data_IF_117933239584
#
_entry.id   IF_117933239584
#
_cell.length_a   1.000
_cell.length_b   1.000
_cell.length_c   1.000
_cell.angle_alpha   90.00
_cell.angle_beta   90.00
_cell.angle_gamma   90.00
#
_symmetry.space_group_name_H-M   'P 1'
#
loop_
_entity.id
_entity.type
_entity.pdbx_description
1 polymer ?
#
# COMPACT_ATOMS: atom_id res chain seq x y z
N UNK A 1 27.84 -12.36 -65.94
CA UNK A 1 26.15 -11.80 -65.20
C UNK A 1 26.02 -13.29 -64.11
N UNK A 2 26.37 -14.11 -64.09
CA UNK A 2 25.51 -14.89 -63.04
C UNK A 2 25.48 -15.05 -61.33
N UNK A 3 26.22 -13.94 -61.06
CA UNK A 3 25.90 -13.69 -59.71
C UNK A 3 25.10 -12.76 -58.90
N UNK A 4 24.54 -11.96 -60.06
CA UNK A 4 23.54 -10.76 -59.45
C UNK A 4 22.40 -11.93 -59.53
N UNK A 5 22.01 -12.37 -60.04
CA UNK A 5 20.83 -13.13 -59.80
C UNK A 5 20.32 -14.26 -58.67
N UNK A 6 21.72 -14.05 -58.10
CA UNK A 6 21.75 -14.78 -56.42
C UNK A 6 21.64 -13.93 -55.38
N UNK A 7 21.62 -12.82 -55.55
CA UNK A 7 22.04 -11.44 -54.53
C UNK A 7 20.72 -10.89 -54.27
N UNK A 8 19.56 -11.44 -55.49
CA UNK A 8 18.59 -10.15 -55.05
C UNK A 8 17.50 -10.99 -54.48
N UNK A 9 17.44 -12.38 -54.43
CA UNK A 9 16.86 -13.03 -53.04
C UNK A 9 17.06 -13.15 -51.75
N UNK A 10 18.04 -13.08 -52.25
CA UNK A 10 19.20 -12.99 -49.85
C UNK A 10 18.66 -11.48 -49.67
N UNK A 11 18.99 -10.18 -50.46
CA UNK A 11 18.57 -9.26 -50.24
C UNK A 11 16.82 -9.03 -49.84
N UNK A 12 16.06 -9.65 -50.65
CA UNK A 12 15.03 -9.34 -50.06
C UNK A 12 14.77 -9.99 -48.93
N UNK A 13 15.35 -11.26 -48.87
CA UNK A 13 15.23 -11.95 -47.32
C UNK A 13 15.64 -11.42 -46.37
N UNK A 14 16.82 -10.36 -46.20
CA UNK A 14 16.78 -9.66 -45.49
C UNK A 14 16.69 -8.49 -45.08
N UNK A 15 15.81 -7.81 -46.04
CA UNK A 15 14.62 -7.02 -45.88
C UNK A 15 13.57 -7.50 -44.91
N UNK A 16 13.01 -8.68 -45.59
CA UNK A 16 11.91 -9.37 -45.13
C UNK A 16 12.05 -9.40 -43.41
N UNK A 17 13.29 -9.94 -43.13
CA UNK A 17 13.89 -10.66 -41.42
C UNK A 17 13.91 -8.90 -40.93
N UNK A 18 14.83 -7.55 -41.40
CA UNK A 18 14.52 -6.79 -40.63
C UNK A 18 13.14 -6.10 -40.70
N UNK A 19 12.04 -5.82 -41.41
CA UNK A 19 10.76 -5.59 -41.41
C UNK A 19 9.76 -6.05 -39.85
N UNK A 20 10.40 -7.85 -40.61
CA UNK A 20 9.84 -8.18 -39.16
C UNK A 20 10.43 -8.03 -37.64
N UNK A 21 11.58 -7.86 -37.39
CA UNK A 21 12.32 -7.39 -36.57
C UNK A 21 12.32 -6.11 -36.06
N UNK A 22 11.90 -4.94 -37.08
CA UNK A 22 11.51 -3.81 -36.59
C UNK A 22 10.21 -3.88 -36.32
N UNK A 23 9.11 -4.16 -36.64
CA UNK A 23 7.39 -4.65 -36.47
C UNK A 23 7.43 -5.39 -35.20
N UNK A 24 8.34 -6.58 -34.77
CA UNK A 24 8.51 -7.15 -33.53
C UNK A 24 8.76 -5.87 -32.62
N UNK A 25 9.59 -5.35 -32.46
CA UNK A 25 10.68 -4.27 -31.78
C UNK A 25 9.41 -3.73 -31.79
N UNK A 26 8.85 -2.77 -32.39
CA UNK A 26 7.98 -1.67 -32.41
C UNK A 26 6.46 -2.53 -31.75
N UNK A 27 6.03 -3.34 -31.25
CA UNK A 27 5.18 -3.92 -31.02
C UNK A 27 5.72 -4.31 -29.19
N UNK A 28 7.15 -4.70 -29.06
CA UNK A 28 7.47 -4.45 -27.54
C UNK A 28 7.22 -3.71 -27.05
N UNK A 29 8.08 -2.14 -28.01
CA UNK A 29 8.23 -1.11 -27.03
C UNK A 29 6.08 0.15 -27.00
N UNK A 30 5.21 -0.58 -27.51
CA UNK A 30 3.94 -0.02 -27.37
C UNK A 30 3.72 -0.54 -26.56
N UNK A 31 3.76 -2.24 -26.23
CA UNK A 31 3.24 -2.87 -25.30
C UNK A 31 3.89 -2.43 -24.12
N UNK A 32 5.02 -2.03 -24.11
CA UNK A 32 5.85 -1.45 -22.83
C UNK A 32 5.45 -0.12 -22.49
N UNK A 33 4.73 0.95 -23.31
CA UNK A 33 4.57 2.38 -23.22
C UNK A 33 2.95 2.16 -22.90
N UNK A 34 2.24 1.00 -22.92
CA UNK A 34 0.87 1.40 -23.08
C UNK A 34 0.60 0.94 -21.26
N UNK A 35 -0.18 1.97 -20.33
CA UNK A 35 -0.39 2.03 -18.79
C UNK A 35 -1.77 0.68 -18.92
N UNK A 36 -1.79 -0.19 -18.02
CA UNK A 36 -2.63 -0.75 -17.55
C UNK A 36 -3.49 0.45 -16.30
N UNK A 37 -4.65 1.23 -16.56
CA UNK A 37 -5.32 1.98 -15.30
C UNK A 37 -6.51 1.12 -14.65
N UNK A 38 -6.10 1.33 -13.15
CA UNK A 38 -7.51 1.10 -12.59
C UNK A 38 -7.58 2.10 -11.02
N UNK A 39 -8.93 2.25 -11.00
CA UNK A 39 -9.64 3.10 -9.77
C UNK A 39 -10.31 2.05 -9.23
N UNK A 40 -10.24 1.82 -7.46
CA UNK A 40 -10.65 0.50 -6.69
C UNK A 40 -10.81 1.43 -5.86
N UNK A 41 -11.59 0.66 -4.94
CA UNK A 41 -11.74 1.41 -3.50
C UNK A 41 -11.53 0.57 -2.41
N UNK A 42 -10.89 0.83 -1.10
CA UNK A 42 -10.25 -0.04 0.02
C UNK A 42 -9.41 1.11 0.75
N UNK A 43 -9.52 0.42 2.08
CA UNK A 43 -9.31 1.53 3.19
C UNK A 43 -9.82 2.57 2.88
N UNK A 44 -11.18 3.00 3.09
CA UNK A 44 -11.82 4.00 2.97
C UNK A 44 -11.23 5.20 2.07
N UNK A 45 -10.90 4.33 1.23
CA UNK A 45 -10.53 5.93 -0.17
C UNK A 45 -10.08 5.36 -1.35
N UNK A 46 -10.41 5.94 -2.35
CA UNK A 46 -9.93 5.36 -3.86
C UNK A 46 -8.28 5.19 -3.62
N UNK A 47 -8.14 3.66 -4.80
CA UNK A 47 -6.66 3.50 -4.74
C UNK A 47 -6.87 3.90 -6.54
N UNK A 48 -5.54 4.71 -7.07
CA UNK A 48 -6.01 4.64 -8.19
C UNK A 48 -4.46 4.05 -8.87
N UNK A 49 -4.03 3.43 -9.49
CA UNK A 49 -3.14 2.69 -10.15
C UNK A 49 -2.81 3.05 -11.89
N UNK A 50 -1.76 3.62 -12.19
CA UNK A 50 -1.63 3.22 -13.36
C UNK A 50 0.03 2.94 -13.62
N UNK A 51 0.09 1.73 -13.93
CA UNK A 51 1.11 0.37 -14.19
C UNK A 51 1.47 0.32 -15.61
N UNK A 52 2.89 0.38 -16.07
CA UNK A 52 3.25 0.15 -17.41
C UNK A 52 4.18 -1.02 -17.55
N UNK A 53 4.52 -1.79 -18.81
CA UNK A 53 4.30 -3.00 -18.89
C UNK A 53 3.84 -3.99 -19.55
N UNK A 54 4.39 -5.28 -20.23
CA UNK A 54 3.44 -6.81 -19.96
C UNK A 54 2.64 -7.25 -18.81
N UNK A 55 3.22 -6.85 -18.22
CA UNK A 55 2.85 -7.36 -16.41
C UNK A 55 1.82 -6.72 -15.75
N UNK A 56 1.83 -5.32 -16.45
CA UNK A 56 1.14 -3.85 -16.04
C UNK A 56 -0.49 -4.15 -15.32
N UNK A 57 -1.27 -5.01 -15.69
CA UNK A 57 -2.77 -5.40 -15.06
C UNK A 57 -2.16 -6.46 -14.02
N UNK A 58 -1.55 -7.33 -14.45
CA UNK A 58 -1.41 -8.34 -13.32
C UNK A 58 -0.81 -7.90 -12.13
N UNK A 59 0.25 -6.81 -12.43
CA UNK A 59 0.64 -6.21 -10.91
C UNK A 59 -0.23 -5.49 -10.15
N UNK A 60 -1.04 -4.68 -11.19
CA UNK A 60 -2.14 -3.86 -10.56
C UNK A 60 -2.84 -4.66 -9.35
N UNK A 61 -3.39 -5.87 -10.20
CA UNK A 61 -4.64 -7.03 -9.83
C UNK A 61 -3.98 -7.46 -8.30
N UNK A 62 -2.97 -7.72 -8.10
CA UNK A 62 -1.88 -7.89 -6.97
C UNK A 62 -1.42 -7.25 -6.19
N UNK A 63 -1.16 -6.22 -6.16
CA UNK A 63 -1.33 -4.93 -5.59
C UNK A 63 -2.84 -4.50 -4.71
N UNK A 64 -3.98 -4.29 -5.41
CA UNK A 64 -5.08 -4.60 -4.85
C UNK A 64 -5.66 -5.66 -3.62
N UNK A 65 -4.77 -6.80 -4.41
CA UNK A 65 -5.01 -7.80 -3.35
C UNK A 65 -4.33 -7.81 -2.21
N UNK A 66 -2.82 -6.77 -1.93
CA UNK A 66 -2.27 -6.74 -0.73
C UNK A 66 -3.38 -5.81 -0.07
N UNK A 67 -3.50 -4.63 -0.86
CA UNK A 67 -3.59 -3.64 0.03
C UNK A 67 -5.34 -3.78 0.80
N UNK A 68 -5.97 -4.62 -0.20
CA UNK A 68 -7.56 -5.36 0.99
C UNK A 68 -6.73 -6.58 1.81
N UNK A 69 -6.35 -7.25 1.69
CA UNK A 69 -5.52 -8.18 2.63
C UNK A 69 -5.09 -6.84 3.96
N UNK A 70 -3.96 -5.98 3.42
CA UNK A 70 -3.73 -5.34 4.44
C UNK A 70 -5.01 -5.07 5.16
N UNK A 71 -5.92 -4.01 4.75
CA UNK A 71 -7.23 -3.68 5.60
C UNK A 71 -7.74 -4.38 6.47
N UNK A 72 -7.43 -5.94 6.04
CA UNK A 72 -8.21 -7.54 6.76
C UNK A 72 -8.10 -7.14 8.14
N UNK A 73 -6.08 -7.16 8.34
CA UNK A 73 -5.58 -6.73 9.30
C UNK A 73 -5.55 -6.12 9.92
N UNK A 74 -5.12 -4.56 9.28
CA UNK A 74 -5.17 -3.48 10.01
C UNK A 74 -6.09 -2.35 10.65
N UNK A 75 -7.27 -2.79 10.10
CA UNK A 75 -8.94 -1.81 10.20
C UNK A 75 -9.61 -1.84 11.87
N UNK A 76 -9.57 -0.97 11.93
CA UNK A 76 -10.01 -1.18 13.74
C UNK A 76 -11.53 -1.48 13.42
N UNK A 77 -11.95 -1.22 12.77
CA UNK A 77 -13.32 -1.15 12.25
C UNK A 77 -14.07 -2.26 11.73
N UNK A 78 -13.17 -3.28 11.27
CA UNK A 78 -13.19 -4.75 10.98
C UNK A 78 -13.03 -5.73 12.10
N UNK A 79 -13.94 -6.00 12.68
CA UNK A 79 -13.74 -7.04 13.99
C UNK A 79 -12.99 -8.28 14.05
N UNK A 80 -12.97 -8.86 12.84
CA UNK A 80 -11.62 -9.32 13.00
C UNK A 80 -10.21 -9.53 12.62
N UNK A 81 -9.74 -8.18 12.62
CA UNK A 81 -8.80 -7.59 12.10
C UNK A 81 -7.78 -7.44 13.55
N UNK A 82 -6.36 -7.70 13.73
CA UNK A 82 -5.68 -7.88 14.56
C UNK A 82 -5.83 -6.43 15.03
N UNK A 83 -6.21 -5.59 14.46
CA UNK A 83 -5.63 -4.54 15.19
C UNK A 83 -7.61 -4.29 16.06
N UNK A 84 -8.35 -4.78 15.77
CA UNK A 84 -9.69 -4.74 16.34
C UNK A 84 -9.48 -5.33 17.25
N UNK A 85 -8.72 -6.76 17.09
CA UNK A 85 -8.74 -7.73 18.85
C UNK A 85 -7.89 -7.53 19.21
N UNK A 86 -6.85 -6.33 19.06
CA UNK A 86 -5.79 -5.62 19.93
C UNK A 86 -6.60 -4.60 20.69
N UNK A 87 -7.48 -3.90 20.33
CA UNK A 87 -8.07 -2.68 20.90
C UNK A 87 -9.23 -3.64 21.90
N UNK A 88 -9.85 -4.59 21.82
CA UNK A 88 -10.64 -5.08 22.61
C UNK A 88 -10.08 -6.42 23.87
N UNK A 89 -8.79 -6.51 23.39
CA UNK A 89 -7.67 -7.32 24.70
C UNK A 89 -7.05 -5.61 25.47
N UNK A 90 -7.67 -4.22 25.21
CA UNK A 90 -7.02 -3.51 25.96
C UNK A 90 -7.16 -3.44 27.53
N UNK A 91 -5.83 -3.58 28.30
CA UNK A 91 -6.13 -3.80 29.64
C UNK A 91 -5.78 -5.07 30.12
N UNK A 92 -5.68 -6.36 29.17
CA UNK A 92 -5.64 -7.32 29.67
C UNK A 92 -4.14 -7.92 29.23
N UNK A 93 -4.38 -8.83 28.75
CA UNK A 93 -3.31 -9.37 28.03
C UNK A 93 -2.67 -9.24 26.53
N UNK A 94 -1.32 -10.18 26.23
CA UNK A 94 -0.67 -9.93 24.92
C UNK A 94 -1.67 -10.75 24.21
N UNK A 95 -1.88 -10.42 22.94
CA UNK A 95 -2.20 -11.12 22.07
C UNK A 95 -1.52 -11.54 20.52
N UNK A 96 -1.67 -12.59 19.89
CA UNK A 96 -1.09 -13.14 18.65
C UNK A 96 -1.98 -11.90 17.47
N UNK A 97 -0.92 -11.60 16.49
CA UNK A 97 -1.13 -10.69 15.64
C UNK A 97 -0.22 -10.97 14.70
N UNK A 98 -0.59 -10.58 13.15
CA UNK A 98 -0.13 -11.02 12.06
C UNK A 98 1.33 -10.58 11.81
N UNK A 99 2.62 -10.90 11.31
CA UNK A 99 3.69 -10.37 11.39
C UNK A 99 3.79 -9.11 10.93
N UNK A 100 3.07 -8.86 9.49
CA UNK A 100 2.50 -7.60 8.92
C UNK A 100 1.97 -6.73 10.06
N UNK A 101 1.25 -6.77 10.44
CA UNK A 101 0.79 -6.28 11.74
C UNK A 101 1.95 -5.89 12.46
N UNK A 102 2.38 -6.53 12.89
CA UNK A 102 3.56 -6.33 14.01
C UNK A 102 4.29 -5.59 13.72
N UNK A 103 5.17 -5.80 12.51
CA UNK A 103 5.81 -4.96 11.65
C UNK A 103 5.50 -3.17 11.52
N UNK A 104 4.57 -2.90 10.81
CA UNK A 104 3.82 -1.73 11.04
C UNK A 104 3.24 -0.97 12.63
N UNK A 105 2.88 -1.70 13.81
CA UNK A 105 2.91 -1.10 14.72
C UNK A 105 4.30 -1.02 15.81
N UNK A 106 5.55 -1.84 14.92
CA UNK A 106 6.79 -1.43 15.57
C UNK A 106 7.17 -0.29 14.63
N UNK A 107 6.52 0.08 13.51
CA UNK A 107 6.94 1.43 12.65
C UNK A 107 6.32 2.72 13.40
N UNK A 108 4.84 2.41 13.50
CA UNK A 108 4.41 3.09 14.11
C UNK A 108 4.45 3.97 15.51
N UNK A 109 5.74 2.84 16.44
CA UNK A 109 6.00 3.20 17.84
C UNK A 109 7.54 4.12 17.47
N UNK A 110 8.31 3.95 16.53
CA UNK A 110 9.32 4.44 16.09
C UNK A 110 8.70 6.01 15.63
N UNK A 111 8.03 5.84 15.04
CA UNK A 111 7.20 7.63 14.27
C UNK A 111 6.89 7.97 15.28
N UNK A 112 6.40 7.23 16.26
CA UNK A 112 5.88 8.38 17.71
C UNK A 112 6.70 8.60 18.57
N UNK A 113 7.75 7.83 18.89
CA UNK A 113 9.01 8.26 18.94
C UNK A 113 10.23 9.38 18.94
N UNK A 114 9.63 9.08 17.86
CA UNK A 114 10.96 10.19 16.66
C UNK A 114 10.32 11.74 16.23
N UNK A 115 9.07 11.77 16.76
CA UNK A 115 8.25 12.37 16.84
C UNK A 115 7.61 13.37 18.21
N UNK A 116 8.03 12.94 19.31
CA UNK A 116 7.61 13.23 20.43
C UNK A 116 6.27 13.35 21.04
N UNK A 117 5.53 11.94 20.33
CA UNK A 117 4.30 12.42 20.84
C UNK A 117 3.41 12.91 19.81
N UNK A 118 3.89 13.48 18.58
CA UNK A 118 2.84 14.66 17.78
C UNK A 118 2.40 13.60 16.50
N UNK A 119 2.42 12.39 16.80
CA UNK A 119 2.28 10.97 16.31
C UNK A 119 2.07 10.04 16.72
N UNK A 120 0.69 9.79 17.52
CA UNK A 120 0.35 8.49 18.56
C UNK A 120 -0.48 7.82 18.18
N UNK A 121 -0.14 6.41 17.45
CA UNK A 121 -1.47 5.54 17.00
C UNK A 121 -2.12 4.71 17.88
N UNK A 122 -1.82 5.12 19.27
CA UNK A 122 -3.20 5.16 20.40
C UNK A 122 -4.36 6.24 20.54
N UNK A 123 -4.60 6.87 19.15
CA UNK A 123 -5.52 8.22 19.58
C UNK A 123 -6.67 7.22 19.41
N UNK A 124 -7.14 6.50 18.94
CA UNK A 124 -8.33 5.92 18.55
C UNK A 124 -9.31 5.87 19.69
N UNK A 125 -9.69 6.16 21.03
CA UNK A 125 -10.61 6.72 21.73
C UNK A 125 -10.72 7.94 21.66
N UNK A 126 -9.92 8.95 21.00
CA UNK A 126 -10.31 10.14 20.38
C UNK A 126 -11.00 10.51 19.25
N UNK A 127 -10.06 9.86 18.36
CA UNK A 127 -10.10 10.08 16.82
C UNK A 127 -11.98 8.93 16.80
N UNK A 128 -12.00 8.60 17.31
CA UNK A 128 -13.40 7.92 17.32
C UNK A 128 -14.77 8.39 17.42
N UNK A 129 -14.49 9.92 18.24
CA UNK A 129 -15.25 10.12 18.76
C UNK A 129 -16.01 11.31 17.81
N UNK A 130 -15.45 12.01 16.53
CA UNK A 130 -16.31 12.57 15.04
C UNK A 130 -16.18 11.53 14.36
N UNK A 131 -16.95 10.43 14.72
CA UNK A 131 -17.80 9.11 13.97
C UNK A 131 -17.19 8.86 12.35
N UNK A 132 -15.82 9.62 12.14
CA UNK A 132 -15.80 10.37 10.39
C UNK A 132 -16.26 8.91 9.76
N UNK A 133 -16.66 8.92 8.83
CA UNK A 133 -17.32 7.95 7.62
C UNK A 133 -18.55 7.22 8.38
N UNK A 134 -19.02 7.68 9.48
CA UNK A 134 -20.35 6.77 10.26
C UNK A 134 -21.81 8.11 10.40
N UNK A 135 -22.54 7.55 10.79
CA UNK A 135 -23.79 8.11 10.36
C UNK A 135 -24.22 9.51 11.73
N UNK A 136 -23.13 9.82 12.20
CA UNK A 136 -23.33 10.70 13.38
C UNK A 136 -21.75 11.43 14.09
N UNK A 137 -21.40 12.10 12.42
CA UNK A 137 -20.49 12.53 11.94
C UNK A 137 -20.97 14.15 13.09
N UNK A 138 -20.32 14.49 14.01
CA UNK A 138 -20.19 15.69 15.07
C UNK A 138 -19.33 16.05 14.89
N UNK A 139 -18.90 17.66 16.07
CA UNK A 139 -17.53 18.09 16.64
C UNK A 139 -18.17 17.46 17.91
N UNK A 140 -17.00 16.76 18.69
CA UNK A 140 -17.60 16.33 20.16
C UNK A 140 -17.13 17.55 21.04
N UNK A 141 -17.50 17.49 22.10
CA UNK A 141 -17.61 18.34 23.50
C UNK A 141 -15.45 18.16 23.76
N UNK A 142 -15.31 19.65 23.85
CA UNK A 142 -14.16 19.33 24.31
C UNK A 142 -14.03 18.82 26.01
N UNK A 143 -14.61 18.32 26.51
CA UNK A 143 -15.02 18.05 28.32
C UNK A 143 -14.53 16.45 27.76
N UNK A 144 -14.91 16.26 26.59
CA UNK A 144 -15.04 14.45 26.10
C UNK A 144 -13.63 14.12 25.41
N UNK A 145 -13.73 15.17 24.22
CA UNK A 145 -11.96 15.05 23.99
C UNK A 145 -11.04 14.76 24.98
N UNK A 146 -10.89 15.77 26.39
CA UNK A 146 -10.26 15.95 27.55
C UNK A 146 -10.13 14.81 28.24
N UNK A 147 -11.20 13.73 28.45
CA UNK A 147 -12.05 12.57 29.33
C UNK A 147 -10.66 11.26 28.26
N UNK A 148 -11.63 11.21 26.97
CA UNK A 148 -10.76 10.39 26.21
C UNK A 148 -8.82 10.21 25.83
N UNK A 149 -8.23 11.79 25.72
CA UNK A 149 -7.13 11.83 25.51
C UNK A 149 -6.34 11.51 27.04
N UNK A 150 -6.91 11.01 28.09
CA UNK A 150 -6.25 10.34 29.59
C UNK A 150 -6.00 8.36 28.69
N UNK A 151 -6.01 8.09 27.91
CA UNK A 151 -5.58 6.98 27.88
C UNK A 151 -4.88 7.15 26.01
N UNK A 152 -4.76 8.38 25.98
CA UNK A 152 -3.70 8.30 24.55
C UNK A 152 -2.23 8.02 25.24
N UNK A 153 -1.28 7.38 24.64
CA UNK A 153 0.00 7.22 25.23
C UNK A 153 0.74 6.57 24.56
N UNK A 154 1.48 6.19 23.57
CA UNK A 154 2.20 5.22 22.74
C UNK A 154 3.24 4.21 23.66
N UNK A 155 3.84 5.16 24.98
CA UNK A 155 4.71 4.32 25.37
C UNK A 155 3.86 3.10 26.32
N UNK A 156 2.44 2.99 26.62
CA UNK A 156 2.01 2.19 27.07
C UNK A 156 1.35 0.59 26.05
N UNK A 157 1.31 1.07 24.48
CA UNK A 157 1.78 0.09 23.42
C UNK A 157 3.02 -0.66 23.83
N UNK A 158 3.26 -2.17 23.52
CA UNK A 158 3.63 -3.02 23.36
C UNK A 158 3.74 -4.04 22.53
N UNK A 159 5.04 -4.50 21.64
CA UNK A 159 4.81 -4.97 20.30
C UNK A 159 6.22 -6.37 20.50
N UNK A 160 5.99 -7.05 20.54
CA UNK A 160 7.28 -8.21 20.35
C UNK A 160 6.89 -8.85 18.63
N UNK A 161 8.35 -8.25 17.78
CA UNK A 161 8.17 -8.61 16.73
C UNK A 161 8.46 -9.93 16.42
N UNK A 162 9.17 -10.67 17.20
CA UNK A 162 9.55 -11.92 17.28
C UNK A 162 9.02 -12.99 17.26
N UNK A 163 7.68 -12.57 18.17
CA UNK A 163 6.67 -13.56 18.91
C UNK A 163 5.83 -12.96 17.97
N UNK A 164 5.48 -12.16 17.59
CA UNK A 164 3.80 -11.77 16.71
C UNK A 164 3.09 -11.21 17.60
N UNK A 165 3.01 -10.40 18.82
CA UNK A 165 2.28 -10.52 19.70
C UNK A 165 2.50 -8.82 20.04
N UNK A 166 1.46 -7.99 20.40
CA UNK A 166 1.20 -6.82 21.06
C UNK A 166 -0.06 -6.79 21.93
N UNK A 167 0.15 -6.09 22.95
CA UNK A 167 -0.74 -5.73 23.93
C UNK A 167 -0.94 -4.13 24.58
N UNK A 168 -1.42 -4.08 24.71
CA UNK A 168 -2.33 -2.33 25.18
C UNK A 168 -2.55 -2.21 27.09
N UNK A 169 -1.25 -1.57 27.78
CA UNK A 169 -1.26 -1.87 29.10
C UNK A 169 -2.80 -1.30 30.42
N UNK A 170 -3.19 -0.32 29.48
CA UNK A 170 -4.66 -0.10 30.40
C UNK A 170 -6.04 -0.28 29.03
N UNK A 171 -7.57 -0.50 30.10
CA UNK A 171 -8.58 -0.59 30.04
C UNK A 171 -8.59 0.79 28.97
N UNK A 172 -9.69 1.00 27.86
CA UNK A 172 -9.81 2.13 27.20
C UNK A 172 -8.86 2.67 26.10
N UNK A 173 -7.51 1.97 25.95
CA UNK A 173 -6.77 2.48 25.02
C UNK A 173 -7.04 2.01 23.39
N UNK A 174 -6.62 3.02 22.25
CA UNK A 174 -7.29 1.93 21.37
C UNK A 174 -6.30 2.23 19.97
N UNK A 175 -5.91 1.62 19.42
CA UNK A 175 -5.16 1.70 18.12
C UNK A 175 -5.59 2.70 16.97
N UNK A 176 -5.15 3.43 16.16
CA UNK A 176 -6.01 3.56 14.60
C UNK A 176 -4.88 4.18 14.09
N UNK A 177 -4.71 2.80 13.09
CA UNK A 177 -3.33 3.35 11.93
C UNK A 177 -3.57 3.53 10.93
N UNK A 178 -4.58 4.99 11.03
CA UNK A 178 -4.53 5.59 9.46
C UNK A 178 -3.73 6.60 9.13
N UNK A 179 -3.06 6.96 10.44
CA UNK A 179 -1.62 7.78 9.55
C UNK A 179 -0.73 7.16 9.26
N UNK A 180 -0.76 5.62 8.93
CA UNK A 180 0.45 4.67 8.57
C UNK A 180 0.13 3.93 7.56
N UNK A 181 -1.00 3.73 7.81
CA UNK A 181 -1.83 2.46 6.81
C UNK A 181 -1.68 2.56 5.41
N UNK A 182 -1.89 3.86 5.10
CA UNK A 182 -1.75 4.08 3.45
C UNK A 182 -0.67 4.17 2.95
N UNK A 183 0.81 4.65 3.50
CA UNK A 183 2.17 4.59 3.26
C UNK A 183 2.28 2.82 3.14
N UNK A 184 1.80 1.97 3.78
CA UNK A 184 2.07 0.80 3.94
C UNK A 184 1.65 -0.20 3.06
N UNK A 185 0.39 0.34 2.82
CA UNK A 185 -0.39 0.09 1.59
C UNK A 185 0.21 0.38 0.09
N UNK A 186 0.55 1.54 0.10
CA UNK A 186 1.91 1.88 -1.10
C UNK A 186 2.74 1.17 -1.30
N UNK A 187 3.29 0.63 -0.11
CA UNK A 187 5.17 -0.31 -0.40
C UNK A 187 4.45 -1.58 -0.08
N UNK A 188 3.12 -1.90 -0.21
CA UNK A 188 2.90 -3.59 -0.38
C UNK A 188 2.47 -3.38 -1.71
N UNK A 189 1.97 -2.71 -2.60
CA UNK A 189 1.94 -2.09 -4.05
C UNK A 189 2.81 -1.95 -5.24
N UNK A 190 3.88 -1.24 -4.23
CA UNK A 190 5.52 -1.26 -4.58
C UNK A 190 6.39 -2.53 -4.85
N UNK A 191 6.07 -3.26 -4.00
CA UNK A 191 6.66 -4.85 -3.73
C UNK A 191 5.87 -5.58 -4.72
N UNK A 192 4.25 -5.16 -4.47
CA UNK A 192 3.41 -6.31 -5.49
C UNK A 192 3.90 -6.05 -7.02
N UNK A 193 4.30 -4.66 -7.94
CA UNK A 193 4.77 -4.65 -9.11
C UNK A 193 6.12 -5.21 -9.21
N UNK A 194 6.92 -4.67 -8.15
CA UNK A 194 8.35 -5.37 -8.44
C UNK A 194 8.24 -6.98 -8.43
N UNK A 195 7.37 -7.76 -8.04
CA UNK A 195 7.20 -9.07 -7.87
C UNK A 195 6.20 -9.54 -8.82
N UNK A 196 5.58 -9.09 -9.23
CA UNK A 196 5.22 -9.11 -11.05
C UNK A 196 5.66 -8.73 -12.15
N UNK A 197 6.93 -8.49 -11.90
CA UNK A 197 7.69 -7.65 -13.27
C UNK A 197 7.55 -6.90 -14.07
N UNK A 198 6.47 -5.90 -13.30
CA UNK A 198 6.11 -4.20 -14.08
C UNK A 198 7.38 -3.71 -14.05
N UNK A 199 6.99 -2.63 -15.32
CA UNK A 199 8.08 -1.82 -15.85
C UNK A 199 8.57 -0.90 -15.09
N UNK A 200 7.50 -0.34 -14.59
CA UNK A 200 7.31 1.33 -13.64
C UNK A 200 6.13 1.29 -13.60
N UNK A 201 5.46 2.26 -12.51
CA UNK A 201 3.86 2.27 -12.01
C UNK A 201 3.96 3.27 -10.92
N UNK A 202 3.13 4.07 -10.68
CA UNK A 202 2.42 5.06 -9.72
C UNK A 202 1.23 4.29 -8.90
N UNK A 203 1.07 4.45 -7.62
CA UNK A 203 -0.12 4.46 -7.14
C UNK A 203 -0.88 5.43 -6.24
N UNK A 204 -1.85 5.86 -6.22
CA UNK A 204 -2.05 6.97 -5.22
C UNK A 204 -3.17 6.30 -4.08
N UNK A 205 -3.13 5.86 -2.83
CA UNK A 205 -4.04 4.96 -2.10
C UNK A 205 -4.41 6.50 -0.96
N UNK A 206 -5.32 7.21 -1.64
CA UNK A 206 -6.13 8.81 -1.13
C UNK A 206 -4.92 9.41 -0.97
N UNK A 207 -4.51 10.51 0.05
CA UNK A 207 -3.37 10.99 -0.12
C UNK A 207 -1.93 11.00 -0.37
N UNK A 208 -2.01 9.35 0.00
CA UNK A 208 -0.55 8.56 -0.05
C UNK A 208 0.03 8.28 -1.74
N UNK A 209 1.05 8.39 -1.97
CA UNK A 209 1.54 8.21 -2.70
C UNK A 209 2.91 7.21 -3.25
N UNK A 210 2.79 5.68 -3.58
CA UNK A 210 3.95 5.52 -4.21
C UNK A 210 4.71 5.43 -5.62
N UNK A 211 5.49 5.05 -5.53
CA UNK A 211 6.36 5.55 -6.97
C UNK A 211 7.33 4.12 -7.09
N UNK A 212 7.08 3.34 -8.48
CA UNK A 212 8.00 2.15 -8.61
C UNK A 212 9.17 2.31 -10.26
N UNK A 213 10.42 2.51 -10.29
CA UNK A 213 11.04 2.68 -11.67
C UNK A 213 10.53 3.98 -12.13
N UNK A 214 11.04 4.73 -13.03
CA UNK A 214 11.19 5.95 -13.65
C UNK A 214 10.07 6.03 -14.85
N UNK A 215 9.53 6.84 -15.18
CA UNK A 215 8.92 7.44 -16.20
C UNK A 215 9.06 6.77 -17.96
N UNK A 216 8.82 6.61 -18.65
CA UNK A 216 8.88 5.67 -20.11
C UNK A 216 9.58 6.57 -20.50
N UNK A 217 10.11 8.05 -20.56
CA UNK A 217 10.92 8.57 -21.02
C UNK A 217 12.07 8.99 -20.61
N UNK A 218 12.42 8.32 -19.25
CA UNK A 218 13.41 8.24 -18.27
C UNK A 218 13.20 9.41 -17.17
N UNK A 219 12.44 10.39 -17.11
CA UNK A 219 12.38 11.48 -16.72
C UNK A 219 11.86 10.74 -15.20
N UNK A 220 12.09 11.37 -14.00
CA UNK A 220 11.48 11.09 -12.43
C UNK A 220 10.01 11.39 -12.64
N UNK A 221 8.96 10.85 -11.76
CA UNK A 221 7.65 11.09 -11.17
C UNK A 221 7.24 12.07 -10.62
#
# INVERSE_FOLDING_TARGET
MHNKKKIIPVLILLLCAAAVLTGYRWHQVKQESTPYESTDFAMGTYIQQTVYGKKGEAAAKSALSKITGLEDRISWRMDSSDVARLNEAAGTDWISISPETASILAMSLDVAQKSDGAYDPTILPVSSLWDFGGQNQHLPPKAEIEKFDAYVNYQNLRVDVKNFTASLKMHYMGIDLGGIGKGAACDDAITAYRNAGAGYGIIAVGGSVGVYGSKPDGSLW
#
